data_IF_401997769491
#
_entry.id   IF_401997769491
#
_cell.length_a   1.000
_cell.length_b   1.000
_cell.length_c   1.000
_cell.angle_alpha   90.00
_cell.angle_beta   90.00
_cell.angle_gamma   90.00
#
_symmetry.space_group_name_H-M   'P 1'
#
loop_
_entity.id
_entity.type
_entity.pdbx_description
1 polymer ?
#
# COMPACT_ATOMS: atom_id res chain seq x y z
N UNK A 1 24.40 -13.63 11.58
CA UNK A 1 22.97 -13.50 11.60
C UNK A 1 23.17 -13.55 10.09
N UNK A 2 22.48 -14.24 9.72
CA UNK A 2 22.46 -14.28 8.10
C UNK A 2 21.65 -15.25 7.00
N UNK A 3 20.99 -15.96 8.06
CA UNK A 3 20.51 -17.36 7.50
C UNK A 3 19.19 -17.47 8.92
N UNK A 4 18.72 -17.21 9.54
CA UNK A 4 18.03 -16.97 10.72
C UNK A 4 16.37 -17.30 9.90
N UNK A 5 15.63 -18.51 10.04
CA UNK A 5 14.53 -19.03 9.40
C UNK A 5 13.93 -17.53 10.28
N UNK A 6 12.67 -17.07 9.45
CA UNK A 6 11.38 -16.30 10.62
C UNK A 6 10.21 -17.26 10.01
N UNK A 7 10.35 -18.34 9.03
CA UNK A 7 9.32 -19.32 9.27
C UNK A 7 9.84 -20.66 9.14
N UNK A 8 10.26 -21.30 10.61
CA UNK A 8 10.85 -22.62 9.84
C UNK A 8 9.74 -23.76 9.88
N UNK A 9 10.25 -25.07 8.84
CA UNK A 9 9.86 -25.84 9.08
C UNK A 9 9.40 -26.71 10.00
N UNK A 10 8.40 -27.67 10.33
CA UNK A 10 8.40 -28.64 11.55
C UNK A 10 8.89 -29.85 11.14
N UNK A 11 8.91 -30.56 9.65
CA UNK A 11 9.27 -31.76 9.38
C UNK A 11 10.60 -31.78 8.93
N UNK A 12 11.10 -30.88 8.37
CA UNK A 12 12.45 -30.90 7.65
C UNK A 12 12.80 -29.17 8.46
N UNK A 13 14.25 -29.08 9.25
CA UNK A 13 14.15 -27.98 9.32
C UNK A 13 15.26 -27.14 8.56
N UNK A 14 15.84 -27.90 7.71
CA UNK A 14 16.51 -27.60 6.01
C UNK A 14 15.95 -26.59 5.79
N UNK A 15 14.47 -26.78 4.72
CA UNK A 15 13.49 -26.64 4.35
C UNK A 15 13.07 -25.25 4.65
N UNK A 16 13.85 -24.89 5.99
CA UNK A 16 12.79 -23.40 6.39
C UNK A 16 13.27 -22.34 5.66
N UNK A 17 12.20 -21.45 5.90
CA UNK A 17 11.96 -20.03 5.14
C UNK A 17 12.61 -19.38 5.36
N UNK A 18 13.76 -19.00 5.08
CA UNK A 18 14.70 -17.44 5.27
C UNK A 18 14.28 -16.63 3.91
N UNK A 19 14.85 -15.00 4.36
CA UNK A 19 14.77 -14.22 3.58
C UNK A 19 15.43 -14.51 2.06
N UNK A 20 16.66 -15.30 1.92
CA UNK A 20 17.05 -15.60 0.61
C UNK A 20 16.36 -16.75 -0.56
N UNK A 21 15.36 -17.50 0.38
CA UNK A 21 14.75 -18.61 -0.38
C UNK A 21 13.72 -18.17 -0.45
N UNK A 22 12.47 -17.23 0.55
CA UNK A 22 11.43 -17.05 0.16
C UNK A 22 11.45 -15.82 -0.60
N UNK A 23 12.09 -15.22 -0.84
CA UNK A 23 12.02 -13.87 -1.54
C UNK A 23 11.93 -13.98 -3.19
N UNK A 24 11.51 -12.92 -4.40
CA UNK A 24 11.34 -13.40 -5.52
C UNK A 24 12.53 -12.55 -6.03
N UNK A 25 12.38 -12.98 -7.69
CA UNK A 25 13.81 -12.47 -8.30
C UNK A 25 14.21 -11.35 -8.07
N UNK A 26 15.73 -10.90 -8.21
CA UNK A 26 16.11 -9.84 -8.02
C UNK A 26 15.30 -8.45 -8.67
N UNK A 27 15.43 -8.93 -10.38
CA UNK A 27 14.46 -8.02 -10.91
C UNK A 27 13.09 -7.49 -10.23
N UNK A 28 12.06 -8.34 -9.95
CA UNK A 28 10.81 -8.34 -8.95
C UNK A 28 10.79 -7.39 -8.19
N UNK A 29 12.03 -7.88 -7.32
CA UNK A 29 12.40 -7.35 -6.40
C UNK A 29 12.84 -5.93 -6.13
N UNK A 30 13.52 -5.31 -7.14
CA UNK A 30 13.71 -4.00 -7.74
C UNK A 30 12.40 -3.23 -8.02
N UNK A 31 11.70 -3.87 -8.91
CA UNK A 31 10.57 -3.49 -9.65
C UNK A 31 9.25 -2.67 -8.76
N UNK A 32 9.23 -3.49 -7.64
CA UNK A 32 8.62 -3.33 -6.52
C UNK A 32 9.34 -2.34 -5.18
N UNK A 33 10.11 -2.34 -5.20
CA UNK A 33 10.94 -1.56 -4.87
C UNK A 33 10.71 0.22 -5.04
N UNK A 34 11.06 0.16 -6.65
CA UNK A 34 10.34 1.78 -7.16
C UNK A 34 8.98 1.84 -7.02
N UNK A 35 8.71 0.71 -6.68
CA UNK A 35 6.77 0.92 -6.48
C UNK A 35 6.23 1.86 -5.19
N UNK A 36 7.20 0.74 -4.44
CA UNK A 36 7.25 1.86 -3.14
C UNK A 36 7.35 2.68 -2.68
N UNK A 37 8.58 3.12 -3.56
CA UNK A 37 9.13 4.94 -3.52
C UNK A 37 8.32 6.02 -4.08
N UNK A 38 6.79 5.45 -4.43
CA UNK A 38 5.80 6.21 -5.37
C UNK A 38 4.91 6.65 -4.56
N UNK A 39 4.77 5.77 -3.75
CA UNK A 39 3.62 5.75 -2.28
C UNK A 39 3.25 7.21 -1.94
N UNK A 40 4.38 7.57 -1.50
CA UNK A 40 4.28 9.56 -1.42
C UNK A 40 3.37 10.45 -2.19
N UNK A 41 3.70 10.06 -3.56
CA UNK A 41 3.16 10.78 -4.68
C UNK A 41 1.55 10.41 -4.43
N UNK A 42 0.91 9.34 -4.46
CA UNK A 42 -0.28 8.61 -4.10
C UNK A 42 -1.10 9.73 -2.82
N UNK A 43 -0.17 10.12 -1.92
CA UNK A 43 -0.64 10.33 -0.13
C UNK A 43 -0.92 12.09 -0.56
N UNK A 44 0.19 12.42 -1.20
CA UNK A 44 0.09 14.02 -1.87
C UNK A 44 -1.40 13.87 -2.66
N UNK A 45 -1.48 13.58 -3.57
CA UNK A 45 -2.88 13.70 -4.48
C UNK A 45 -4.19 13.57 -3.45
N UNK A 46 -4.16 12.73 -2.41
CA UNK A 46 -5.46 12.26 -1.47
C UNK A 46 -5.45 13.15 -0.81
N UNK A 47 -4.97 14.00 -0.29
CA UNK A 47 -4.64 14.96 0.60
C UNK A 47 -5.26 16.26 -0.01
N UNK A 48 -4.19 16.38 -1.39
CA UNK A 48 -4.79 17.58 -2.34
C UNK A 48 -6.43 17.57 -2.47
N UNK A 49 -6.69 16.22 -3.23
CA UNK A 49 -8.27 15.91 -2.96
C UNK A 49 -9.15 16.07 -2.22
N UNK A 50 -9.09 15.56 -0.97
CA UNK A 50 -9.71 15.76 0.53
C UNK A 50 -9.83 17.70 0.41
N UNK A 51 -8.58 18.49 0.77
CA UNK A 51 -8.54 19.99 0.75
C UNK A 51 -9.26 20.43 -0.23
N UNK A 52 -9.36 20.16 -0.79
CA UNK A 52 -10.45 20.70 -2.63
C UNK A 52 -11.79 20.58 -1.95
N UNK A 53 -11.86 19.54 -1.70
CA UNK A 53 -13.18 18.90 -1.35
C UNK A 53 -13.71 19.43 0.30
N UNK A 54 -12.66 19.77 1.10
CA UNK A 54 -13.35 20.57 2.38
C UNK A 54 -13.09 22.28 2.17
N UNK A 55 -12.65 23.01 1.08
CA UNK A 55 -12.56 23.93 0.78
C UNK A 55 -14.13 24.63 0.16
N UNK A 56 -14.70 23.33 -0.35
CA UNK A 56 -16.42 24.06 -0.50
C UNK A 56 -17.66 23.49 0.87
N UNK A 57 -17.43 24.44 1.52
CA UNK A 57 -18.54 24.21 2.43
C UNK A 57 -19.65 24.16 1.86
N UNK A 58 -20.84 22.49 1.97
CA UNK A 58 -21.68 22.30 2.12
C UNK A 58 -23.15 23.07 2.20
N UNK A 59 -23.90 24.14 1.46
CA UNK A 59 -24.85 24.80 1.87
C UNK A 59 -26.20 24.28 1.94
N UNK A 60 -27.10 24.54 2.31
CA UNK A 60 -28.75 23.82 2.62
C UNK A 60 -29.19 24.06 1.33
N UNK A 61 -28.17 25.22 0.34
CA UNK A 61 -28.99 25.09 -1.20
C UNK A 61 -28.56 23.52 -2.16
N UNK A 62 -27.24 22.99 -1.63
CA UNK A 62 -26.87 21.54 -2.36
C UNK A 62 -27.77 20.36 -2.00
N UNK A 63 -28.32 20.55 -0.77
CA UNK A 63 -29.35 19.56 -0.43
C UNK A 63 -31.00 19.45 -0.62
N UNK A 64 -31.18 20.37 -1.47
CA UNK A 64 -32.78 20.66 -2.30
C UNK A 64 -32.42 19.96 -3.12
N UNK A 65 -31.72 19.86 -3.94
CA UNK A 65 -31.63 19.09 -5.30
C UNK A 65 -31.64 17.81 -5.84
N UNK A 66 -31.85 16.93 -4.78
CA UNK A 66 -32.10 15.73 -5.40
C UNK A 66 -33.16 14.89 -3.98
N UNK A 67 -34.33 15.67 -4.20
CA UNK A 67 -35.47 14.61 -4.01
C UNK A 67 -36.37 15.08 -5.19
N UNK A 68 -36.48 14.10 -5.47
CA UNK A 68 -36.76 13.63 -7.19
C UNK A 68 -35.80 12.38 -7.42
N UNK A 69 -36.36 11.16 -6.82
CA UNK A 69 -37.36 10.58 -7.53
C UNK A 69 -37.91 9.69 -5.84
#
# INVERSE_FOLDING_TARGET
FNNTSFYPSKVDLQSSLTIYNASSSLYTLQVMTWVALLIPVVLAYIIYVWKSMDSRKMSLADLGGRSSY
#
